data_IF_587742615471
#
_entry.id   IF_587742615471
#
_cell.length_a   1.000
_cell.length_b   1.000
_cell.length_c   1.000
_cell.angle_alpha   90.00
_cell.angle_beta   90.00
_cell.angle_gamma   90.00
#
_symmetry.space_group_name_H-M   'P 1'
#
loop_
_entity.id
_entity.type
_entity.pdbx_description
1 polymer ?
#
# COMPACT_ATOMS: atom_id res chain seq x y z
N UNK A 1 -2.80 24.74 3.30
CA UNK A 1 -1.48 23.23 2.79
C UNK A 1 -0.52 23.88 1.96
N UNK A 2 0.15 22.86 1.48
CA UNK A 2 1.08 23.62 0.68
C UNK A 2 1.66 22.02 0.53
N UNK A 3 1.05 21.34 -0.66
CA UNK A 3 0.72 19.67 -1.43
C UNK A 3 2.46 19.31 -1.85
N UNK A 4 3.41 20.21 -2.05
CA UNK A 4 4.64 19.82 -2.00
C UNK A 4 5.47 18.86 -0.68
N UNK A 5 4.86 20.29 0.04
CA UNK A 5 5.94 20.01 1.24
C UNK A 5 5.51 19.12 2.04
N UNK A 6 4.20 18.98 2.21
CA UNK A 6 3.35 16.94 2.24
C UNK A 6 4.51 16.30 1.74
N UNK A 7 4.36 16.28 0.21
CA UNK A 7 4.94 15.13 -0.37
C UNK A 7 6.70 14.91 0.12
N UNK A 8 7.16 15.93 0.03
CA UNK A 8 8.64 15.91 0.35
C UNK A 8 9.01 14.93 1.94
N UNK A 9 8.18 15.41 2.91
CA UNK A 9 8.50 15.05 3.98
C UNK A 9 7.61 13.46 4.33
N UNK A 10 6.52 12.71 3.16
CA UNK A 10 6.66 11.43 3.01
C UNK A 10 7.59 11.06 2.60
N UNK A 11 8.09 11.33 1.54
CA UNK A 11 8.94 10.65 0.51
C UNK A 11 10.45 10.65 1.25
N UNK A 12 10.79 11.65 2.21
CA UNK A 12 11.93 11.66 3.05
C UNK A 12 11.87 10.67 4.14
N UNK A 13 10.81 10.52 4.62
CA UNK A 13 10.43 9.65 5.98
C UNK A 13 10.26 8.05 5.09
N UNK A 14 9.76 7.45 4.04
CA UNK A 14 9.98 6.73 3.08
C UNK A 14 11.38 6.30 2.57
N UNK A 15 12.07 7.16 2.41
CA UNK A 15 13.80 6.96 2.04
C UNK A 15 14.54 6.47 3.33
N UNK A 16 14.01 7.36 4.73
CA UNK A 16 14.57 6.87 6.05
C UNK A 16 14.47 5.38 6.76
N UNK A 17 13.20 5.12 5.95
CA UNK A 17 12.80 3.78 6.29
C UNK A 17 13.31 2.74 5.36
N UNK A 18 13.57 2.94 4.11
CA UNK A 18 14.02 2.01 3.13
C UNK A 18 15.58 1.77 3.44
N UNK A 19 16.40 3.00 4.06
CA UNK A 19 17.91 3.18 4.61
C UNK A 19 17.88 2.30 5.59
N UNK A 20 16.70 2.29 6.57
CA UNK A 20 16.78 1.44 8.14
C UNK A 20 16.90 0.34 7.58
N UNK A 21 15.57 -0.42 6.78
CA UNK A 21 15.21 -1.72 6.34
C UNK A 21 16.56 -2.67 5.85
N UNK A 22 17.32 -1.48 5.17
CA UNK A 22 18.58 -1.96 3.95
C UNK A 22 19.94 -1.59 5.11
N UNK A 23 20.05 -1.32 6.10
CA UNK A 23 21.21 -1.20 7.09
C UNK A 23 20.44 -2.62 8.00
N UNK A 24 19.67 -2.80 8.26
CA UNK A 24 18.97 -3.94 9.52
C UNK A 24 19.47 -5.23 8.48
N UNK A 25 19.19 -5.39 7.16
CA UNK A 25 19.54 -6.53 7.10
C UNK A 25 20.89 -6.54 6.63
N UNK A 26 21.38 -5.96 6.06
CA UNK A 26 23.09 -5.65 6.41
C UNK A 26 24.04 -6.32 7.31
N UNK A 27 23.22 -5.58 8.66
CA UNK A 27 23.90 -5.78 10.07
C UNK A 27 23.17 -7.80 10.53
N UNK A 28 21.88 -7.82 10.12
CA UNK A 28 22.04 -9.15 10.18
C UNK A 28 22.28 -10.47 9.55
N UNK A 29 22.71 -9.83 8.14
CA UNK A 29 24.00 -10.56 7.15
C UNK A 29 24.67 -10.76 7.89
N UNK A 30 26.06 -9.45 7.97
CA UNK A 30 27.24 -9.60 7.86
C UNK A 30 27.48 -10.43 9.29
N UNK A 31 26.60 -10.23 10.79
CA UNK A 31 26.81 -10.58 11.69
C UNK A 31 26.38 -12.42 11.81
N UNK A 32 25.73 -12.39 11.22
CA UNK A 32 25.02 -13.92 11.01
C UNK A 32 23.92 -14.15 12.41
N UNK A 33 23.24 -12.71 12.31
CA UNK A 33 22.22 -12.68 13.16
C UNK A 33 20.96 -13.77 12.43
N UNK A 34 20.03 -13.73 13.88
CA UNK A 34 18.65 -14.54 13.56
C UNK A 34 17.77 -13.34 12.75
N UNK A 35 16.93 -14.16 12.52
CA UNK A 35 15.32 -12.84 12.43
C UNK A 35 14.64 -12.55 13.07
N UNK A 36 14.74 -12.64 14.44
CA UNK A 36 14.56 -11.82 16.09
C UNK A 36 15.33 -11.14 16.29
N UNK A 37 16.52 -10.69 15.77
CA UNK A 37 17.04 -9.57 15.94
C UNK A 37 15.73 -8.37 15.92
N UNK A 38 16.59 -7.33 16.94
CA UNK A 38 15.47 -6.08 17.40
C UNK A 38 15.83 -5.67 16.14
N UNK A 39 16.79 -4.83 15.75
CA UNK A 39 17.28 -4.10 14.68
C UNK A 39 16.20 -4.57 13.38
N UNK A 40 16.69 -5.85 13.24
CA UNK A 40 15.73 -6.53 12.04
C UNK A 40 14.25 -6.04 12.17
N UNK A 41 14.10 -6.91 13.22
CA UNK A 41 12.46 -7.41 12.95
C UNK A 41 11.48 -5.63 13.10
N UNK A 42 12.24 -4.32 13.72
CA UNK A 42 11.95 -3.10 13.80
C UNK A 42 11.67 -2.80 12.52
N UNK A 43 12.44 -2.64 11.69
CA UNK A 43 13.09 -1.92 10.36
C UNK A 43 12.49 -3.07 9.12
N UNK A 44 12.47 -3.89 9.32
CA UNK A 44 11.79 -5.08 8.00
C UNK A 44 11.11 -4.98 7.58
N UNK A 45 10.87 -4.47 6.15
CA UNK A 45 9.07 -4.06 5.12
C UNK A 45 8.78 -5.10 5.49
N UNK A 46 8.75 -6.61 5.71
CA UNK A 46 8.08 -7.73 5.87
C UNK A 46 7.70 -7.83 6.96
N UNK A 47 8.11 -7.23 8.13
CA UNK A 47 7.61 -7.40 9.39
C UNK A 47 6.64 -6.78 9.27
N UNK A 48 5.61 -7.11 10.73
CA UNK A 48 4.49 -6.67 11.05
C UNK A 48 4.22 -5.81 12.17
N UNK A 49 3.72 -5.00 12.83
CA UNK A 49 3.34 -4.25 13.99
C UNK A 49 5.06 -3.60 14.11
N UNK A 50 5.24 -3.23 13.24
CA UNK A 50 6.73 -2.61 13.33
C UNK A 50 6.99 -0.95 12.44
N UNK A 51 7.84 -0.54 12.87
CA UNK A 51 7.85 1.31 12.38
C UNK A 51 7.20 1.29 10.87
N UNK A 52 7.78 0.59 9.62
CA UNK A 52 7.05 1.07 8.44
C UNK A 52 5.87 -0.09 8.33
N UNK A 53 5.12 -0.88 9.32
CA UNK A 53 3.65 -0.93 8.82
C UNK A 53 2.54 -0.21 9.20
N UNK A 54 3.72 0.53 10.82
CA UNK A 54 2.61 1.04 11.13
C UNK A 54 2.33 2.56 10.15
N UNK A 55 3.59 3.13 9.63
CA UNK A 55 3.52 4.23 8.95
C UNK A 55 2.49 4.24 7.56
N UNK A 56 2.92 2.90 7.17
CA UNK A 56 1.81 2.51 5.88
C UNK A 56 0.19 2.27 5.80
N UNK A 57 0.51 2.11 7.48
CA UNK A 57 -1.47 2.06 7.87
C UNK A 57 -1.44 3.88 7.91
N UNK A 58 -0.78 4.06 8.69
CA UNK A 58 -1.32 6.04 8.46
C UNK A 58 -1.42 6.40 7.99
N UNK A 59 -0.73 6.09 6.18
CA UNK A 59 -0.69 6.40 5.22
C UNK A 59 -2.22 6.37 4.48
N UNK A 60 -2.86 5.48 4.59
CA UNK A 60 -3.51 4.48 4.04
C UNK A 60 -5.16 5.67 5.02
N UNK A 61 -4.88 5.53 6.09
CA UNK A 61 -6.19 6.30 7.01
C UNK A 61 -5.75 7.71 6.81
N UNK A 62 -4.72 8.55 6.38
CA UNK A 62 -4.96 9.81 6.61
C UNK A 62 -5.12 9.75 4.91
N UNK A 63 -5.41 9.63 3.76
CA UNK A 63 -5.89 9.56 2.65
C UNK A 63 -7.12 9.39 2.80
N UNK A 64 -7.83 8.37 3.82
CA UNK A 64 -8.93 7.95 4.26
C UNK A 64 -9.77 9.76 4.85
N UNK A 65 -9.39 10.25 5.60
CA UNK A 65 -9.69 11.05 6.19
C UNK A 65 -9.26 12.60 4.97
N UNK A 66 -8.36 12.29 4.51
CA UNK A 66 -8.84 13.63 3.27
C UNK A 66 -9.91 13.37 2.09
N UNK A 67 -10.06 12.06 1.85
CA UNK A 67 -11.04 12.09 1.39
C UNK A 67 -12.46 12.12 1.42
N UNK A 68 -12.78 11.90 2.91
CA UNK A 68 -13.30 11.84 3.92
C UNK A 68 -13.51 13.95 3.50
N UNK A 69 -12.75 14.35 3.84
CA UNK A 69 -12.82 16.07 3.65
C UNK A 69 -13.29 16.63 2.56
N UNK A 70 -12.72 15.95 1.21
CA UNK A 70 -13.37 16.15 -0.23
C UNK A 70 -14.78 15.93 -0.13
N UNK A 71 -15.21 14.26 0.61
CA UNK A 71 -16.52 14.35 0.33
C UNK A 71 -17.54 15.15 0.95
N UNK A 72 -16.85 16.04 1.86
CA UNK A 72 -17.74 17.21 2.51
C UNK A 72 -17.74 18.67 1.92
N UNK A 73 -16.63 18.69 1.00
CA UNK A 73 -16.22 19.77 -0.01
C UNK A 73 -16.83 20.02 -1.41
N UNK A 74 -18.20 19.84 -1.19
CA UNK A 74 -19.22 19.45 -2.53
C UNK A 74 -18.89 20.12 -3.66
N UNK A 75 -17.67 20.93 -3.49
CA UNK A 75 -17.78 22.35 -4.63
C UNK A 75 -16.38 22.17 -5.41
N UNK A 76 -15.74 21.16 -5.56
CA UNK A 76 -14.24 20.53 -6.24
C UNK A 76 -14.65 20.26 -7.25
N UNK A 77 -15.97 19.24 -7.60
CA UNK A 77 -15.91 18.10 -9.28
C UNK A 77 -17.38 18.09 -8.99
N UNK A 78 -17.79 18.14 -10.45
CA UNK A 78 -19.06 17.40 -10.75
C UNK A 78 -19.26 16.10 -9.78
N UNK A 79 -17.96 15.37 -9.08
CA UNK A 79 -18.85 14.12 -8.73
C UNK A 79 -19.24 13.94 -7.23
N UNK A 80 -20.29 12.97 -7.42
CA UNK A 80 -21.46 12.29 -6.12
C UNK A 80 -20.16 12.15 -4.82
N UNK A 81 -20.88 12.97 -3.92
CA UNK A 81 -20.35 12.61 -2.39
C UNK A 81 -20.15 11.36 -2.26
N UNK A 82 -21.31 10.07 -2.67
CA UNK A 82 -21.24 9.08 -2.79
C UNK A 82 -19.59 8.06 -2.89
N UNK A 83 -18.94 8.94 -4.03
CA UNK A 83 -17.53 8.34 -4.63
C UNK A 83 -16.72 8.41 -3.56
N UNK A 84 -16.16 9.87 -3.16
CA UNK A 84 -15.61 10.51 -2.54
C UNK A 84 -15.59 9.27 -0.93
N UNK A 85 -16.99 9.36 -0.44
CA UNK A 85 -17.30 8.65 0.81
C UNK A 85 -16.87 7.12 1.12
N UNK A 86 -17.19 6.32 -0.86
CA UNK A 86 -16.68 5.20 -0.58
C UNK A 86 -15.44 4.89 -0.50
N UNK A 87 -14.74 5.65 -1.38
CA UNK A 87 -13.04 5.52 -1.43
C UNK A 87 -12.69 5.80 -0.12
N UNK A 88 -12.73 6.39 0.48
CA UNK A 88 -12.17 6.96 2.00
C UNK A 88 -12.81 5.77 2.80
N UNK A 89 -13.77 5.24 2.76
CA UNK A 89 -14.66 3.91 3.53
C UNK A 89 -13.26 2.13 2.88
N UNK A 90 -13.20 2.64 1.64
CA UNK A 90 -12.10 1.60 1.12
C UNK A 90 -10.71 1.93 1.74
N UNK A 91 -10.11 3.18 1.46
CA UNK A 91 -9.25 3.51 2.37
C UNK A 91 -8.87 3.08 3.76
N UNK A 92 -9.96 3.41 4.82
CA UNK A 92 -10.28 2.65 5.82
C UNK A 92 -9.72 1.38 6.46
N UNK A 93 -10.80 1.15 5.58
CA UNK A 93 -10.40 -0.60 5.42
C UNK A 93 -9.00 -1.51 5.41
N UNK A 94 -8.18 -0.68 4.13
CA UNK A 94 -6.88 -1.04 3.66
C UNK A 94 -6.14 -0.50 4.93
N UNK A 95 -5.92 0.63 5.70
CA UNK A 95 -5.26 0.99 6.98
C UNK A 95 -5.60 -0.24 8.00
N UNK A 96 -6.61 -0.44 7.86
CA UNK A 96 -7.39 -1.60 9.16
C UNK A 96 -7.03 -3.29 8.87
N UNK A 97 -7.02 -3.62 7.84
CA UNK A 97 -6.55 -4.62 7.15
C UNK A 97 -4.79 -4.73 7.18
N UNK A 98 -3.68 -3.93 7.27
CA UNK A 98 -2.58 -3.69 7.03
C UNK A 98 -1.98 -3.58 9.08
N UNK A 99 -3.09 -2.92 9.84
CA UNK A 99 -2.43 -3.35 11.33
C UNK A 99 -3.10 -4.51 11.86
N UNK A 100 -3.55 -5.35 11.18
CA UNK A 100 -4.54 -6.34 11.71
C UNK A 100 -4.08 -7.43 10.71
N UNK A 101 -3.39 -7.49 9.70
CA UNK A 101 -3.43 -8.74 9.02
C UNK A 101 -4.64 -8.92 9.13
N UNK A 102 -5.82 -8.88 8.26
CA UNK A 102 -7.07 -9.13 7.94
C UNK A 102 -6.78 -10.64 6.49
N UNK A 103 -6.00 -9.72 5.58
CA UNK A 103 -5.70 -10.55 4.00
C UNK A 103 -5.04 -11.82 4.52
N UNK A 104 -3.88 -11.82 5.38
CA UNK A 104 -2.95 -13.22 5.92
C UNK A 104 -3.98 -14.30 6.87
N UNK A 105 -4.50 -13.58 7.57
CA UNK A 105 -5.87 -14.55 8.50
C UNK A 105 -7.24 -15.37 7.20
N UNK A 106 -7.34 -14.34 6.79
CA UNK A 106 -8.37 -15.09 6.21
C UNK A 106 -7.81 -15.78 4.66
N UNK A 107 -6.47 -16.04 4.24
CA UNK A 107 -5.45 -17.08 3.65
C UNK A 107 -5.95 -18.63 3.92
N UNK A 108 -5.75 -18.85 5.30
CA UNK A 108 -5.98 -20.42 6.05
C UNK A 108 -7.61 -20.70 5.73
N UNK A 109 -8.32 -19.42 5.75
CA UNK A 109 -9.33 -20.14 5.84
C UNK A 109 -10.03 -20.64 4.41
N UNK A 110 -9.86 -19.97 3.81
CA UNK A 110 -9.79 -20.74 2.04
C UNK A 110 -8.76 -21.57 1.62
N UNK A 111 -9.14 -22.97 2.90
CA UNK A 111 -8.19 -24.42 2.56
C UNK A 111 -8.62 -24.68 1.63
N UNK A 112 -9.78 -24.88 1.53
CA UNK A 112 -10.21 -25.60 -0.05
C UNK A 112 -9.71 -25.41 -1.18
N UNK A 113 -9.12 -23.87 -1.05
CA UNK A 113 -7.87 -23.70 -2.47
C UNK A 113 -6.71 -24.62 -2.47
N UNK A 114 -6.97 -25.55 -1.39
CA UNK A 114 -5.23 -26.13 -0.77
C UNK A 114 -4.03 -26.67 -2.34
N UNK A 115 -4.81 -26.73 -3.33
CA UNK A 115 -4.01 -26.34 -4.12
C UNK A 115 -3.45 -24.91 -5.03
N UNK A 116 -3.41 -23.99 -4.33
CA UNK A 116 -2.84 -23.17 -4.88
C UNK A 116 -1.45 -23.08 -4.77
N UNK A 117 -0.92 -23.00 -5.96
CA UNK A 117 1.03 -22.64 -6.34
C UNK A 117 1.08 -21.95 -7.00
N UNK A 118 2.28 -21.62 -7.49
CA UNK A 118 2.92 -20.82 -8.16
C UNK A 118 2.34 -19.31 -7.96
N UNK A 119 1.96 -18.30 -8.51
CA UNK A 119 1.44 -17.07 -8.61
C UNK A 119 0.40 -17.09 -7.41
N UNK A 120 0.03 -17.83 -7.27
CA UNK A 120 -1.25 -17.76 -6.11
C UNK A 120 -1.22 -18.44 -4.95
N UNK A 121 0.51 -18.77 -4.70
CA UNK A 121 1.12 -19.46 -2.99
C UNK A 121 -0.02 -18.77 -1.84
N UNK A 122 -0.46 -17.13 -2.59
CA UNK A 122 -0.98 -16.75 -1.14
C UNK A 122 -2.07 -16.38 -1.36
N UNK A 123 -3.10 -17.49 -1.06
CA UNK A 123 -4.63 -18.16 -1.28
C UNK A 123 -5.31 -16.85 -1.36
N UNK A 124 -4.82 -16.05 -0.18
CA UNK A 124 -5.88 -14.25 -0.23
C UNK A 124 -5.68 -13.48 -1.46
N UNK A 125 -4.87 -13.97 -2.29
CA UNK A 125 -4.74 -13.02 -3.68
C UNK A 125 -5.80 -13.26 -4.78
N UNK A 126 -6.65 -14.16 -4.23
CA UNK A 126 -8.13 -14.86 -5.25
C UNK A 126 -9.14 -13.85 -4.60
N UNK A 127 -9.78 -13.81 -3.36
CA UNK A 127 -10.49 -12.96 -3.26
C UNK A 127 -10.53 -11.87 -3.14
N UNK A 128 -9.17 -11.59 -2.63
CA UNK A 128 -8.97 -9.61 -2.68
C UNK A 128 -8.86 -9.41 -4.14
N UNK A 129 -7.96 -10.08 -5.09
CA UNK A 129 -7.65 -9.90 -6.56
C UNK A 129 -9.19 -9.22 -7.04
N UNK A 130 -10.22 -10.33 -6.97
CA UNK A 130 -11.78 -10.26 -7.43
C UNK A 130 -12.37 -9.26 -7.04
N UNK A 131 -12.57 -9.04 -5.24
CA UNK A 131 -12.73 -7.95 -5.19
C UNK A 131 -12.41 -5.98 -5.93
N UNK A 132 -10.84 -6.02 -5.32
CA UNK A 132 -10.13 -5.40 -6.00
C UNK A 132 -10.33 -4.68 -7.84
N UNK A 133 -10.87 -5.75 -8.38
CA UNK A 133 -11.36 -5.99 -9.61
C UNK A 133 -12.55 -5.55 -9.78
N UNK A 134 -13.56 -5.72 -9.45
CA UNK A 134 -14.54 -5.68 -9.47
C UNK A 134 -15.24 -4.02 -8.78
N UNK A 135 -14.26 -3.45 -7.76
CA UNK A 135 -14.02 -2.29 -7.30
C UNK A 135 -13.68 -1.69 -8.28
N UNK A 136 -12.30 -1.51 -8.50
CA UNK A 136 -11.62 -0.97 -9.69
C UNK A 136 -12.72 -0.40 -10.81
N UNK A 137 -13.31 -1.72 -11.25
CA UNK A 137 -14.43 -1.45 -12.48
C UNK A 137 -15.66 -0.60 -12.24
N UNK A 138 -15.95 -0.61 -10.79
CA UNK A 138 -17.07 0.35 -10.55
C UNK A 138 -16.77 1.93 -10.33
N UNK A 139 -15.57 1.88 -10.36
CA UNK A 139 -15.08 3.13 -9.64
C UNK A 139 -14.58 3.98 -11.66
N UNK A 140 -13.94 2.79 -12.67
CA UNK A 140 -13.85 4.12 -13.58
C UNK A 140 -14.90 4.95 -14.40
N UNK A 141 -16.42 4.22 -14.26
CA UNK A 141 -16.88 5.57 -14.73
C UNK A 141 -16.96 7.13 -13.98
N UNK A 142 -17.07 7.28 -12.66
CA UNK A 142 -16.63 8.51 -11.66
C UNK A 142 -15.22 8.84 -12.30
N UNK A 143 -14.34 8.17 -11.67
CA UNK A 143 -12.99 8.37 -12.70
C UNK A 143 -12.58 9.27 -13.50
N UNK A 144 -13.15 8.61 -14.49
CA UNK A 144 -12.81 9.51 -15.65
C UNK A 144 -13.67 11.13 -16.03
N UNK A 145 -14.42 11.19 -14.56
CA UNK A 145 -14.99 12.73 -14.92
C UNK A 145 -14.51 13.73 -13.98
N UNK A 146 -12.76 13.22 -13.18
CA UNK A 146 -12.07 13.68 -12.86
C UNK A 146 -10.94 14.40 -14.28
N UNK A 147 -10.93 15.68 -13.57
CA UNK A 147 -9.77 16.62 -14.57
C UNK A 147 -8.54 16.01 -15.05
N UNK A 148 -8.18 15.61 -16.19
CA UNK A 148 -7.24 15.40 -16.77
C UNK A 148 -5.87 15.07 -15.83
N UNK A 149 -5.11 15.95 -15.26
CA UNK A 149 -4.10 15.81 -13.94
C UNK A 149 -4.77 15.04 -13.02
N UNK A 150 -5.68 14.79 -12.43
CA UNK A 150 -6.25 14.29 -11.18
C UNK A 150 -6.55 12.92 -11.80
N UNK A 151 -7.20 12.51 -12.81
CA UNK A 151 -7.21 11.79 -13.80
C UNK A 151 -5.88 10.42 -13.41
N UNK A 152 -4.49 11.09 -14.41
CA UNK A 152 -3.68 10.42 -14.17
C UNK A 152 -3.33 10.49 -12.98
N UNK A 153 -2.48 11.05 -12.18
CA UNK A 153 -2.55 10.96 -10.59
C UNK A 153 -3.05 9.71 -10.17
N UNK A 154 -4.39 9.83 -9.95
CA UNK A 154 -5.25 8.84 -8.86
C UNK A 154 -5.07 7.28 -10.04
N UNK A 155 -4.78 7.58 -11.35
CA UNK A 155 -4.30 6.19 -11.77
C UNK A 155 -2.89 5.42 -11.61
N UNK A 156 -2.05 6.72 -11.51
CA UNK A 156 -0.64 6.23 -11.37
C UNK A 156 -0.05 6.05 -10.11
N UNK A 157 -1.27 6.43 -9.04
CA UNK A 157 -0.49 6.33 -7.91
C UNK A 157 -1.53 4.46 -7.44
N UNK A 158 -2.77 4.33 -7.93
CA UNK A 158 -3.59 3.11 -8.20
C UNK A 158 -2.87 2.16 -8.09
N UNK A 159 -1.89 2.09 -9.48
CA UNK A 159 -0.84 0.91 -10.29
C UNK A 159 -0.24 1.05 -9.53
N UNK A 160 0.79 1.57 -8.86
CA UNK A 160 1.63 1.68 -8.48
C UNK A 160 1.68 0.82 -7.55
N UNK A 161 0.55 1.08 -6.09
CA UNK A 161 0.21 0.97 -4.75
C UNK A 161 -0.51 -1.09 -5.13
N UNK A 162 -1.24 -1.31 -6.40
CA UNK A 162 -1.70 -2.60 -6.74
C UNK A 162 -0.60 -3.61 -7.05
N UNK A 163 0.39 -2.49 -7.51
CA UNK A 163 1.64 -3.26 -8.93
C UNK A 163 2.42 -4.15 -7.47
N UNK A 164 2.31 -3.24 -6.34
CA UNK A 164 3.19 -3.59 -5.35
C UNK A 164 2.76 -4.88 -4.15
N UNK A 165 1.07 -4.63 -4.04
CA UNK A 165 0.47 -5.12 -2.97
C UNK A 165 -0.12 -6.50 -3.68
N UNK A 166 -0.38 -6.68 -4.83
CA UNK A 166 -0.85 -8.30 -5.65
C UNK A 166 0.29 -8.47 -6.84
N UNK A 167 0.61 -7.67 -7.12
CA UNK A 167 1.41 -7.92 -8.45
C UNK A 167 3.54 -8.45 -7.54
N UNK A 168 3.71 -8.04 -6.71
CA UNK A 168 4.89 -8.58 -6.54
C UNK A 168 4.82 -9.51 -5.50
N UNK A 169 3.92 -9.61 -4.67
CA UNK A 169 3.25 -11.25 -3.56
C UNK A 169 2.88 -12.38 -4.66
N UNK A 170 2.29 -12.09 -6.26
CA UNK A 170 2.36 -12.96 -6.43
C UNK A 170 3.52 -13.61 -7.26
N UNK A 171 4.17 -12.65 -7.87
CA UNK A 171 6.17 -12.93 -8.14
C UNK A 171 6.51 -13.67 -6.79
N UNK A 172 6.90 -13.22 -5.98
CA UNK A 172 7.41 -13.58 -4.34
C UNK A 172 6.48 -15.20 -4.18
N UNK A 173 5.43 -15.41 -3.85
CA UNK A 173 4.72 -16.64 -4.01
C UNK A 173 5.08 -17.65 -4.67
N UNK A 174 4.63 -17.24 -6.36
CA UNK A 174 5.59 -17.87 -7.04
C UNK A 174 7.35 -18.26 -7.11
N UNK A 175 7.95 -17.83 -6.48
CA UNK A 175 9.41 -17.82 -6.28
C UNK A 175 9.34 -18.59 -4.91
N UNK A 176 8.50 -18.44 -3.98
CA UNK A 176 8.59 -19.54 -2.87
C UNK A 176 8.39 -20.67 -3.02
N UNK A 177 7.31 -21.05 -4.22
CA UNK A 177 6.34 -22.15 -4.35
C UNK A 177 7.33 -23.14 -5.68
N UNK A 178 8.73 -22.50 -6.09
CA UNK A 178 9.68 -22.88 -7.38
C UNK A 178 10.87 -23.46 -6.02
N UNK A 179 10.83 -23.11 -5.04
CA UNK A 179 12.51 -23.28 -3.99
C UNK A 179 12.06 -23.68 -3.20
N UNK A 180 10.80 -24.41 -2.36
CA UNK A 180 10.48 -25.14 -1.42
C UNK A 180 11.64 -24.72 -0.20
N UNK A 181 11.65 -23.25 0.13
CA UNK A 181 11.97 -22.69 0.67
C UNK A 181 11.14 -22.82 2.08
N UNK A 182 11.72 -23.05 3.16
CA UNK A 182 10.86 -22.75 4.65
C UNK A 182 10.45 -21.61 5.28
N UNK A 183 9.04 -21.66 5.36
CA UNK A 183 8.61 -19.86 5.76
C UNK A 183 9.31 -19.71 6.24
N UNK A 184 9.96 -20.18 7.71
CA UNK A 184 10.79 -19.20 8.75
C UNK A 184 11.79 -19.06 8.21
N UNK A 185 12.50 -19.15 7.02
CA UNK A 185 13.84 -18.71 6.60
C UNK A 185 13.89 -17.59 5.59
N UNK A 186 12.58 -17.89 4.54
CA UNK A 186 12.17 -16.72 3.50
C UNK A 186 12.80 -15.53 3.40
N UNK A 187 12.97 -14.90 5.12
CA UNK A 187 12.77 -13.34 5.20
C UNK A 187 14.55 -12.68 4.86
N UNK A 188 15.16 -13.56 5.54
CA UNK A 188 16.62 -13.55 5.26
C UNK A 188 17.26 -14.15 4.06
N UNK A 189 16.66 -14.71 3.13
CA UNK A 189 17.29 -14.62 1.75
C UNK A 189 16.90 -13.55 0.95
N UNK A 190 18.62 -12.94 0.18
CA UNK A 190 18.19 -11.77 -0.47
C UNK A 190 17.52 -11.68 -1.50
N UNK A 191 17.14 -12.74 -2.67
CA UNK A 191 16.49 -12.33 -2.83
C UNK A 191 14.78 -11.96 -2.90
N UNK A 192 14.58 -12.65 -1.72
CA UNK A 192 13.16 -12.59 -1.22
C UNK A 192 13.29 -10.96 -0.27
N UNK A 193 14.54 -10.15 0.48
CA UNK A 193 14.63 -9.31 0.84
C UNK A 193 13.64 -8.18 0.07
N UNK A 194 14.88 -8.14 -1.38
CA UNK A 194 14.67 -7.55 -2.55
C UNK A 194 13.34 -7.16 -2.98
N UNK A 195 12.15 -8.32 -3.10
CA UNK A 195 11.14 -8.52 -3.30
C UNK A 195 10.28 -7.55 -2.67
N UNK A 196 10.14 -8.00 -1.45
CA UNK A 196 9.38 -7.23 -0.37
C UNK A 196 9.45 -6.21 -0.12
N UNK A 197 11.00 -5.64 -0.11
CA UNK A 197 11.59 -4.33 0.13
C UNK A 197 11.37 -3.35 -1.04
N UNK A 198 10.85 -4.11 -2.06
CA UNK A 198 10.48 -3.31 -3.39
C UNK A 198 9.02 -3.50 -3.20
N UNK A 199 8.03 -4.03 -3.17
CA UNK A 199 6.43 -4.37 -2.57
C UNK A 199 6.11 -2.80 -1.83
N UNK A 200 6.62 -2.76 -0.61
CA UNK A 200 6.37 -2.62 0.45
C UNK A 200 6.52 -0.65 0.06
N UNK A 201 8.07 -0.49 -0.64
CA UNK A 201 8.02 0.76 -1.30
C UNK A 201 7.17 0.94 -2.15
N UNK A 202 7.04 0.26 -2.83
CA UNK A 202 6.21 0.96 -4.38
C UNK A 202 4.54 1.43 -3.22
N UNK A 203 4.39 0.43 -2.28
CA UNK A 203 2.66 0.70 -1.81
C UNK A 203 3.15 2.05 -0.86
N UNK A 204 4.04 2.50 -0.93
CA UNK A 204 4.20 3.71 0.83
C UNK A 204 3.68 4.85 -0.40
N UNK A 205 5.02 4.84 -1.45
CA UNK A 205 4.97 5.55 -2.49
C UNK A 205 3.85 5.99 -3.48
N UNK A 206 2.76 4.49 -3.80
CA UNK A 206 1.71 4.75 -4.09
C UNK A 206 0.43 5.43 -3.50
N UNK A 207 0.38 5.49 -2.19
CA UNK A 207 -0.48 6.06 -1.40
C UNK A 207 0.36 7.52 -1.08
N UNK A 208 1.46 7.88 -0.96
CA UNK A 208 2.06 9.16 -0.94
C UNK A 208 2.16 10.05 -2.35
N UNK A 209 2.04 9.26 -3.39
CA UNK A 209 1.32 10.15 -4.71
C UNK A 209 -0.33 10.62 -4.57
N UNK A 210 -0.57 9.63 -3.85
CA UNK A 210 -2.67 9.81 -3.82
C UNK A 210 -2.06 11.12 -2.82
N UNK A 211 -2.27 10.79 -1.48
CA UNK A 211 -2.52 11.66 -0.57
C UNK A 211 -1.81 12.96 -1.47
N UNK A 212 -0.83 13.16 -2.00
CA UNK A 212 -0.16 14.52 -2.57
C UNK A 212 -1.10 15.20 -3.11
N UNK A 213 -2.24 14.45 -4.27
CA UNK A 213 -2.73 14.63 -5.26
C UNK A 213 -4.27 15.00 -4.32
N UNK A 214 -4.76 14.24 -3.21
CA UNK A 214 -5.78 14.91 -2.09
C UNK A 214 -5.66 16.06 -1.40
N UNK A 215 -4.15 16.32 -1.38
CA UNK A 215 -4.39 17.69 -0.70
C UNK A 215 -4.11 18.77 -1.79
N UNK A 216 -3.37 18.87 -2.88
CA UNK A 216 -3.62 19.03 -3.90
C UNK A 216 -5.14 20.22 -4.44
N UNK A 217 -5.85 18.47 -4.26
CA UNK A 217 -7.39 19.19 -4.52
C UNK A 217 -7.90 20.01 -3.45
N UNK A 218 -7.50 19.97 -2.56
CA UNK A 218 -8.25 21.03 -1.12
C UNK A 218 -7.63 22.19 -1.16
N UNK A 219 -6.47 22.39 -1.67
CA UNK A 219 -5.23 23.75 -2.01
C UNK A 219 -5.93 24.65 -3.10
N UNK A 220 -6.36 24.06 -3.82
CA UNK A 220 -7.30 24.69 -5.45
C UNK A 220 -8.34 25.04 -4.73
N UNK A 221 -9.43 23.94 -4.45
CA UNK A 221 -10.76 24.51 -3.74
C UNK A 221 -10.48 25.55 -2.75
N UNK A 222 -9.67 26.22 -1.65
CA UNK A 222 -9.35 26.68 -1.25
C UNK A 222 -9.08 28.29 -1.71
N UNK A 223 -8.17 28.11 -2.49
CA UNK A 223 -7.53 29.16 -3.54
C UNK A 223 -9.18 29.87 -4.15
N UNK A 224 -10.04 28.99 -4.78
CA UNK A 224 -10.97 29.26 -5.34
C UNK A 224 -12.37 29.98 -4.66
N UNK A 225 -12.45 29.88 -2.86
CA UNK A 225 -13.24 30.74 -2.66
C UNK A 225 -13.04 31.92 -2.09
N UNK A 226 -11.77 32.15 -2.07
CA UNK A 226 -10.93 33.45 -1.57
C UNK A 226 -10.62 34.31 -2.95
N UNK A 227 -11.54 33.96 -4.02
CA UNK A 227 -11.67 35.11 -5.20
C UNK A 227 -13.01 35.00 -5.73
#
# INVERSE_FOLDING_TARGET
MNSKKYLYILVGIIVTLLVLNITSYWNLYNNQLDQNDFFFKKFNFDNEKNVPSIFSSFLLFFASALLLKIAFNNSFINIKKTFWTSLSILFLFLSLDELLRIHEKIGPQFSFLENTSGIFHYAWVIPYGIITTVIGLLYLKPIFKLPRRTLFMFISSGTIFIAGAIGLEMISGWYIGQNEYAQQEIRIIPRFFILYTIEEFMEMLGITLFIYELIRILEIHKTSLQK
#
